data_IF_694926284504
#
_entry.id   IF_694926284504
#
_cell.length_a   1.000
_cell.length_b   1.000
_cell.length_c   1.000
_cell.angle_alpha   90.00
_cell.angle_beta   90.00
_cell.angle_gamma   90.00
#
_symmetry.space_group_name_H-M   'P 1'
#
loop_
_entity.id
_entity.type
_entity.pdbx_description
1 polymer ?
#
# COMPACT_ATOMS: atom_id res chain seq x y z
N UNK A 1 5.38 -29.78 2.49
CA UNK A 1 5.72 -29.72 0.80
C UNK A 1 4.61 -27.97 0.83
N UNK A 2 4.79 -27.57 0.10
CA UNK A 2 3.81 -26.24 -0.51
C UNK A 2 2.49 -26.98 -0.81
N UNK A 3 1.20 -26.17 -0.33
CA UNK A 3 0.50 -26.68 -0.28
C UNK A 3 -0.37 -26.53 -2.29
N UNK A 4 -1.01 -27.60 -2.84
CA UNK A 4 -1.30 -27.41 -4.03
C UNK A 4 -2.16 -26.30 -4.88
N UNK A 5 -1.86 -25.84 -5.55
CA UNK A 5 -1.36 -24.52 -6.16
C UNK A 5 -3.14 -24.56 -6.10
N UNK A 6 -4.25 -25.32 -6.17
CA UNK A 6 -5.50 -24.67 -6.15
C UNK A 6 -6.10 -24.52 -4.77
N UNK A 7 -5.38 -24.72 -3.80
CA UNK A 7 -5.62 -24.66 -2.70
C UNK A 7 -5.41 -23.47 -2.62
N UNK A 8 -4.14 -23.00 -2.44
CA UNK A 8 -3.42 -21.55 -2.23
C UNK A 8 -4.16 -20.45 -3.16
N UNK A 9 -4.51 -20.96 -3.82
CA UNK A 9 -5.18 -20.04 -5.14
C UNK A 9 -6.82 -19.86 -4.17
N UNK A 10 -7.28 -20.21 -4.13
CA UNK A 10 -8.82 -20.58 -3.56
C UNK A 10 -8.82 -19.71 -2.19
N UNK A 11 -7.61 -19.86 -1.54
CA UNK A 11 -7.72 -19.62 0.03
C UNK A 11 -6.83 -17.98 -0.18
N UNK A 12 -6.21 -17.46 -1.06
CA UNK A 12 -5.80 -16.51 -1.45
C UNK A 12 -6.98 -15.38 -1.78
N UNK A 13 -7.96 -16.27 -2.58
CA UNK A 13 -8.71 -15.45 -2.73
C UNK A 13 -9.95 -15.48 -1.81
N UNK A 14 -10.40 -16.10 -0.98
CA UNK A 14 -11.27 -15.79 0.12
C UNK A 14 -10.49 -15.12 0.86
N UNK A 15 -9.11 -15.00 1.76
CA UNK A 15 -8.87 -14.15 2.44
C UNK A 15 -8.72 -12.97 1.91
N UNK A 16 -8.85 -12.54 0.31
CA UNK A 16 -8.62 -10.77 -0.38
C UNK A 16 -10.13 -10.65 -0.41
N UNK A 17 -10.92 -11.55 -0.43
CA UNK A 17 -12.57 -10.67 -0.32
C UNK A 17 -12.83 -10.50 1.12
N UNK A 18 -12.32 -11.33 1.86
CA UNK A 18 -12.75 -11.04 3.14
C UNK A 18 -11.86 -9.84 3.64
N UNK A 19 -10.36 -9.60 3.47
CA UNK A 19 -9.72 -8.55 4.14
C UNK A 19 -10.62 -7.30 3.23
N UNK A 20 -10.63 -7.10 1.93
CA UNK A 20 -11.25 -6.14 0.97
C UNK A 20 -12.77 -5.95 1.53
N UNK A 21 -13.55 -6.71 1.97
CA UNK A 21 -14.80 -6.78 2.16
C UNK A 21 -15.00 -5.97 3.62
N UNK A 22 -13.95 -6.19 4.43
CA UNK A 22 -14.34 -6.00 5.86
C UNK A 22 -13.69 -4.47 5.52
N UNK A 23 -12.70 -3.74 4.81
CA UNK A 23 -12.03 -2.75 4.91
C UNK A 23 -13.37 -1.97 4.11
N UNK A 24 -14.29 -2.55 3.23
CA UNK A 24 -15.26 -1.81 2.60
C UNK A 24 -16.52 -1.72 3.48
N UNK A 25 -16.50 -2.48 4.51
CA UNK A 25 -17.64 -2.23 5.03
C UNK A 25 -17.37 -1.70 6.23
N UNK A 26 -16.15 -1.16 6.57
CA UNK A 26 -15.39 -0.09 8.02
C UNK A 26 -15.48 0.80 7.34
N UNK A 27 -15.65 1.32 5.77
CA UNK A 27 -15.88 2.14 5.25
C UNK A 27 -17.23 2.42 5.31
N UNK A 28 -18.62 1.89 4.66
CA UNK A 28 -19.69 2.36 4.18
C UNK A 28 -19.99 2.60 5.73
N UNK A 29 -19.80 1.96 6.91
CA UNK A 29 -20.69 2.11 8.13
C UNK A 29 -19.96 3.13 9.05
N UNK A 30 -18.28 3.14 8.72
CA UNK A 30 -17.83 3.74 9.58
C UNK A 30 -17.59 5.33 9.42
N UNK A 31 -18.37 5.95 8.06
CA UNK A 31 -18.70 6.97 7.47
C UNK A 31 -20.05 7.21 8.18
N UNK A 32 -20.58 6.20 8.78
CA UNK A 32 -21.91 6.82 8.88
C UNK A 32 -21.73 7.34 10.66
N UNK A 33 -20.89 7.54 11.26
CA UNK A 33 -20.34 7.54 12.70
C UNK A 33 -19.88 9.51 12.58
N UNK A 34 -19.28 9.18 11.36
CA UNK A 34 -19.05 10.77 11.70
C UNK A 34 -19.60 11.26 9.93
N UNK A 35 -19.88 12.62 9.99
CA UNK A 35 -20.69 13.26 8.75
C UNK A 35 -19.47 13.88 7.66
N UNK A 36 -18.09 12.48 7.35
CA UNK A 36 -17.43 13.16 6.38
C UNK A 36 -17.12 11.74 5.62
N UNK A 37 -17.89 11.50 4.31
CA UNK A 37 -17.60 10.81 2.88
C UNK A 37 -16.32 10.47 2.69
N UNK A 38 -15.08 10.25 3.71
CA UNK A 38 -13.71 10.09 3.43
C UNK A 38 -14.14 9.13 2.19
N UNK A 39 -13.56 9.07 0.95
CA UNK A 39 -13.10 8.59 -0.53
C UNK A 39 -12.10 8.47 -0.29
N UNK A 40 -11.77 7.29 0.05
CA UNK A 40 -10.84 6.02 0.05
C UNK A 40 -10.52 5.73 -0.70
N UNK A 41 -8.88 6.09 -0.86
CA UNK A 41 -8.11 5.53 -2.07
C UNK A 41 -7.67 4.18 -2.15
N UNK A 42 -9.11 3.59 -2.68
CA UNK A 42 -9.47 2.14 -2.56
C UNK A 42 -8.26 1.43 -3.51
N UNK A 43 -7.79 1.98 -5.05
CA UNK A 43 -6.86 1.43 -5.79
C UNK A 43 -5.85 1.20 -5.45
N UNK A 44 -4.64 1.59 -4.85
CA UNK A 44 -3.60 1.29 -4.37
C UNK A 44 -3.84 -0.25 -3.22
N UNK A 45 -4.74 0.40 -2.45
CA UNK A 45 -4.81 -0.71 -1.63
C UNK A 45 -5.73 -2.27 -2.07
N UNK A 46 -6.28 -2.09 -3.37
CA UNK A 46 -6.41 -3.21 -4.33
C UNK A 46 -5.12 -4.29 -4.65
N UNK A 47 -3.99 -3.76 -5.14
CA UNK A 47 -2.66 -4.10 -5.21
C UNK A 47 -1.97 -4.67 -4.21
N UNK A 48 -2.32 -3.72 -2.93
CA UNK A 48 -1.83 -4.33 -1.64
C UNK A 48 -2.28 -5.86 -1.10
N UNK A 49 -3.64 -5.96 -1.42
CA UNK A 49 -4.15 -7.03 -1.29
C UNK A 49 -3.71 -8.55 -2.12
N UNK A 50 -3.60 -7.89 -3.20
CA UNK A 50 -2.48 -8.82 -3.71
C UNK A 50 -1.59 -9.76 -3.46
N UNK A 51 -0.47 -8.57 -2.40
CA UNK A 51 0.51 -8.85 -2.05
C UNK A 51 0.20 -9.44 -1.02
N UNK A 52 -0.53 -9.16 -0.04
CA UNK A 52 -0.28 -9.47 1.56
C UNK A 52 -1.54 -10.76 1.62
N UNK A 53 -2.79 -10.82 0.51
CA UNK A 53 -3.14 -12.16 0.77
C UNK A 53 -2.88 -13.61 -0.43
N UNK A 54 -2.24 -12.52 -1.66
CA UNK A 54 -1.91 -13.59 -2.81
C UNK A 54 -0.21 -13.75 -2.53
N UNK A 55 0.70 -13.14 -2.09
CA UNK A 55 1.86 -13.56 -1.75
C UNK A 55 2.41 -13.30 0.04
N UNK A 56 1.75 -13.81 0.94
CA UNK A 56 1.84 -13.31 2.13
C UNK A 56 3.58 -13.23 2.64
N UNK A 57 4.00 -14.31 2.22
CA UNK A 57 5.54 -14.05 2.19
C UNK A 57 6.61 -13.32 1.45
N UNK A 58 6.10 -13.12 0.57
CA UNK A 58 6.91 -11.73 0.18
C UNK A 58 7.43 -10.47 0.99
N UNK A 59 8.40 -10.50 1.07
CA UNK A 59 9.48 -9.34 1.45
C UNK A 59 8.60 -8.52 1.74
N UNK A 60 8.29 -7.78 0.10
CA UNK A 60 7.42 -6.08 -0.12
C UNK A 60 6.21 -6.13 0.37
N UNK A 61 5.71 -7.60 1.06
CA UNK A 61 4.20 -7.92 1.39
C UNK A 61 4.07 -7.69 3.37
N UNK A 62 5.25 -7.25 3.76
CA UNK A 62 5.33 -6.93 5.18
C UNK A 62 5.13 -5.86 5.74
N UNK A 63 4.72 -5.96 7.22
CA UNK A 63 3.80 -4.51 7.61
C UNK A 63 4.50 -3.60 7.79
N UNK A 64 5.94 -3.08 8.27
CA UNK A 64 6.70 -2.29 7.75
C UNK A 64 6.47 -2.09 6.05
N UNK A 65 6.88 -2.14 5.41
CA UNK A 65 6.32 -2.08 4.20
C UNK A 65 5.46 -1.42 3.77
N UNK A 66 4.37 -2.03 4.22
CA UNK A 66 2.57 -1.62 3.61
C UNK A 66 2.53 0.04 4.43
N UNK A 67 2.92 -0.26 5.57
CA UNK A 67 2.72 1.19 6.54
C UNK A 67 3.58 2.00 6.02
N UNK A 68 4.60 2.01 6.37
CA UNK A 68 5.95 2.98 5.79
C UNK A 68 5.63 3.35 4.12
N UNK A 69 5.43 2.66 3.46
CA UNK A 69 5.59 2.68 2.17
C UNK A 69 4.39 3.70 2.00
N UNK A 70 2.84 2.92 2.27
CA UNK A 70 1.74 4.01 2.04
C UNK A 70 1.72 5.34 2.39
N UNK A 71 2.58 5.77 3.62
CA UNK A 71 2.41 6.65 4.62
C UNK A 71 3.80 7.43 3.69
N UNK A 72 5.09 7.62 3.47
CA UNK A 72 5.59 8.00 2.74
C UNK A 72 5.48 8.09 1.20
N UNK A 73 4.90 7.34 0.75
CA UNK A 73 4.02 7.96 -0.90
C UNK A 73 3.07 8.73 -0.45
N UNK A 74 2.32 8.82 0.28
CA UNK A 74 1.07 10.14 0.62
C UNK A 74 1.52 11.25 0.87
N UNK A 75 2.85 11.15 1.87
CA UNK A 75 3.46 12.25 2.22
C UNK A 75 4.23 13.58 1.19
N UNK A 76 5.31 12.85 0.39
CA UNK A 76 5.49 13.06 -0.49
C UNK A 76 4.71 13.52 -2.11
N UNK A 77 3.77 12.88 -2.22
CA UNK A 77 2.89 12.85 -3.23
C UNK A 77 2.33 13.77 -2.89
N UNK A 78 1.48 14.37 -1.74
CA UNK A 78 0.62 16.21 -1.32
C UNK A 78 2.30 17.10 -1.66
N UNK A 79 3.35 16.49 -0.88
CA UNK A 79 4.28 17.60 -1.06
C UNK A 79 4.95 18.04 -2.22
N UNK A 80 4.51 17.21 -3.12
CA UNK A 80 4.64 17.53 -4.44
C UNK A 80 3.60 18.44 -5.40
N UNK A 81 2.06 18.02 -4.48
CA UNK A 81 1.44 18.50 -5.29
C UNK A 81 1.12 20.29 -4.80
N UNK A 82 1.48 20.61 -3.72
CA UNK A 82 1.50 21.59 -2.94
C UNK A 82 2.63 22.64 -3.80
N UNK A 83 3.63 21.85 -4.23
CA UNK A 83 4.60 22.99 -5.10
C UNK A 83 3.94 23.25 -6.66
N UNK A 84 2.91 22.09 -6.76
CA UNK A 84 2.73 22.29 -8.20
C UNK A 84 0.78 23.11 -8.60
N UNK A 85 0.14 23.11 -6.81
CA UNK A 85 -1.04 23.37 -6.86
C UNK A 85 -1.53 24.53 -7.94
N UNK A 86 -0.67 25.74 -8.13
CA UNK A 86 -1.16 26.72 -9.06
C UNK A 86 -0.89 26.47 -10.87
N UNK A 87 0.01 25.39 -10.64
CA UNK A 87 -0.28 25.33 -12.60
C UNK A 87 -1.46 23.94 -12.72
N UNK A 88 -1.67 24.68 -13.95
CA UNK A 88 -3.00 23.79 -14.65
C UNK A 88 -3.08 22.89 -14.58
N UNK A 89 -4.67 22.34 -14.33
CA UNK A 89 -5.26 21.38 -14.32
C UNK A 89 -4.42 20.16 -14.93
N UNK A 90 -4.44 20.47 -16.27
CA UNK A 90 -4.16 19.74 -17.48
C UNK A 90 -2.73 19.03 -17.36
N UNK A 91 -2.14 19.76 -16.74
CA UNK A 91 -0.67 19.27 -16.02
C UNK A 91 -0.55 18.35 -14.83
N UNK A 92 -1.32 18.18 -14.39
CA UNK A 92 -1.45 17.50 -13.05
C UNK A 92 -0.93 15.59 -13.24
N UNK A 93 -0.65 15.50 -14.22
CA UNK A 93 -0.19 14.23 -14.71
C UNK A 93 1.90 14.15 -14.17
N UNK A 94 1.83 15.42 -14.52
CA UNK A 94 3.63 15.36 -14.20
C UNK A 94 4.21 15.65 -12.87
N UNK A 95 3.38 16.31 -11.67
CA UNK A 95 3.03 16.17 -9.84
C UNK A 95 3.03 14.86 -9.89
N UNK A 96 2.03 14.03 -9.73
CA UNK A 96 1.78 12.99 -10.25
C UNK A 96 2.85 11.35 -10.37
N UNK A 97 3.28 12.15 -11.83
CA UNK A 97 4.90 11.00 -12.01
C UNK A 97 5.86 11.30 -11.30
N UNK A 98 5.99 12.89 -10.80
CA UNK A 98 6.92 13.13 -10.32
C UNK A 98 7.25 12.88 -8.89
N UNK A 99 5.82 12.26 -7.41
CA UNK A 99 5.53 11.89 -6.73
C UNK A 99 6.08 10.49 -6.79
N UNK A 100 5.65 10.04 -7.68
CA UNK A 100 6.14 7.89 -7.82
C UNK A 100 7.78 8.23 -7.86
N UNK A 101 8.10 9.03 -9.29
CA UNK A 101 9.74 8.63 -8.82
C UNK A 101 10.74 9.28 -7.36
N UNK A 102 10.34 10.24 -6.58
CA UNK A 102 10.32 10.73 -5.63
C UNK A 102 10.29 9.24 -4.39
N UNK A 103 9.00 8.96 -4.38
CA UNK A 103 8.37 7.98 -3.54
C UNK A 103 9.37 6.49 -3.87
N UNK A 104 9.80 6.34 -4.71
CA UNK A 104 10.30 5.03 -4.56
C UNK A 104 11.80 5.40 -4.48
N UNK A 105 12.68 6.38 -4.86
CA UNK A 105 13.65 6.36 -4.35
C UNK A 105 13.86 6.85 -2.75
N UNK A 106 12.96 7.45 -2.14
CA UNK A 106 12.82 7.40 -0.62
C UNK A 106 12.47 5.93 -0.05
N UNK A 107 11.63 5.19 -0.51
CA UNK A 107 11.09 4.20 -0.06
C UNK A 107 12.31 3.01 -0.17
N UNK A 108 13.02 3.31 -1.13
CA UNK A 108 14.61 2.54 -1.61
C UNK A 108 15.40 3.17 -0.25
N UNK A 109 15.79 4.27 -0.03
CA UNK A 109 16.60 5.03 1.30
C UNK A 109 16.34 4.23 2.37
N UNK A 110 14.89 4.08 2.67
CA UNK A 110 14.66 3.19 4.19
C UNK A 110 14.64 2.07 3.72
N UNK A 111 14.76 1.56 3.50
CA UNK A 111 14.14 -0.02 2.42
C UNK A 111 12.93 -0.79 3.01
N UNK A 112 11.89 0.48 2.43
CA UNK A 112 10.22 -0.27 2.76
C UNK A 112 9.63 -0.07 1.38
N UNK A 113 10.14 -0.69 0.38
CA UNK A 113 9.52 -1.32 -1.10
C UNK A 113 8.25 -1.97 -1.15
N UNK A 114 7.28 -1.12 -1.34
CA UNK A 114 5.81 -1.41 -1.19
C UNK A 114 5.25 -1.09 -2.94
N UNK A 115 5.38 -1.56 -3.50
CA UNK A 115 4.75 -1.22 -5.14
C UNK A 115 3.52 -0.24 -5.24
N UNK A 116 2.23 -1.50 -4.14
CA UNK A 116 1.10 -0.70 -4.31
C UNK A 116 1.16 1.24 -3.68
N UNK A 117 2.02 1.18 -3.09
CA UNK A 117 2.56 2.75 -2.53
C UNK A 117 2.66 3.96 -3.60
N UNK A 118 3.23 2.92 -4.64
CA UNK A 118 3.74 4.17 -5.71
C UNK A 118 2.54 4.93 -6.37
N UNK A 119 0.85 3.80 -6.26
CA UNK A 119 0.15 4.47 -6.74
C UNK A 119 -0.71 5.35 -5.86
N UNK A 120 -0.06 5.07 -4.49
CA UNK A 120 -0.47 6.22 -3.54
C UNK A 120 -0.18 7.66 -3.75
N UNK A 121 1.57 7.69 -4.00
CA UNK A 121 1.81 8.76 -4.29
C UNK A 121 1.80 9.67 -5.39
N UNK A 122 1.11 8.69 -6.90
CA UNK A 122 0.61 9.35 -8.07
C UNK A 122 -0.64 10.01 -7.63
N UNK A 123 -1.33 9.02 -7.16
CA UNK A 123 -2.80 9.91 -6.33
C UNK A 123 -2.66 11.23 -5.51
N UNK A 124 -1.97 11.20 -4.68
CA UNK A 124 -1.95 12.18 -4.22
C UNK A 124 -1.09 13.18 -4.94
N UNK A 125 0.17 13.06 -5.40
CA UNK A 125 0.39 14.57 -6.44
C UNK A 125 -0.32 14.36 -7.25
N UNK A 126 -1.44 13.89 -8.28
CA UNK A 126 -2.34 14.54 -9.04
C UNK A 126 -3.06 15.44 -8.07
N UNK A 127 -3.13 15.45 -6.73
CA UNK A 127 -4.38 15.63 -5.72
C UNK A 127 -5.70 15.48 -6.35
N UNK A 128 -6.07 14.20 -6.42
CA UNK A 128 -7.48 13.42 -7.05
C UNK A 128 -8.33 14.00 -6.01
N UNK A 129 -9.73 14.84 -6.51
CA UNK A 129 -10.80 15.24 -5.47
C UNK A 129 -11.01 14.35 -3.63
N UNK A 130 -10.62 13.46 -4.07
CA UNK A 130 -10.21 12.93 -2.21
C UNK A 130 -9.44 13.86 -1.63
N UNK A 131 -8.06 13.92 -2.42
CA UNK A 131 -6.88 14.50 -1.88
C UNK A 131 -6.95 15.95 -1.68
N UNK A 132 -7.59 16.53 -2.45
CA UNK A 132 -7.69 18.01 -2.14
C UNK A 132 -8.44 18.20 -1.12
N UNK A 133 -9.64 17.33 -1.23
CA UNK A 133 -10.42 18.04 0.18
C UNK A 133 -10.12 17.34 1.72
N UNK A 134 -9.14 16.47 1.40
CA UNK A 134 -8.54 16.47 3.13
C UNK A 134 -6.77 17.05 2.87
N UNK A 135 -6.35 17.60 1.85
CA UNK A 135 -5.34 18.16 1.97
C UNK A 135 -3.60 17.38 2.87
N UNK A 136 -2.84 18.25 3.96
CA UNK A 136 -2.04 17.56 4.37
C UNK A 136 -2.90 16.28 5.59
N UNK A 137 -3.89 15.98 5.88
CA UNK A 137 -4.83 14.62 6.68
C UNK A 137 -4.60 13.39 5.85
N UNK A 138 -4.24 13.91 4.71
CA UNK A 138 -4.48 12.26 3.78
C UNK A 138 -3.22 11.34 3.97
N UNK A 139 -2.06 11.25 4.27
CA UNK A 139 -1.59 10.61 4.72
C UNK A 139 -1.56 9.68 6.16
N UNK A 140 -2.27 10.51 7.34
CA UNK A 140 -3.13 10.00 8.55
C UNK A 140 -4.33 9.50 8.76
N UNK A 141 -4.83 10.18 7.69
CA UNK A 141 -6.75 10.15 7.22
C UNK A 141 -6.89 10.47 6.04
N UNK A 142 -7.33 9.28 5.00
CA UNK A 142 -7.49 8.36 5.11
C UNK A 142 -6.00 7.42 5.40
N UNK A 143 -4.82 7.71 4.81
CA UNK A 143 -4.41 6.34 4.18
C UNK A 143 -3.67 5.77 5.32
N UNK A 144 -3.41 6.24 6.86
CA UNK A 144 -2.60 5.32 7.95
C UNK A 144 -3.93 4.37 8.40
N UNK A 145 -5.16 4.38 8.83
CA UNK A 145 -5.56 3.79 8.79
C UNK A 145 -6.36 2.83 8.33
N UNK A 146 -6.17 2.76 6.65
CA UNK A 146 -6.73 1.74 6.01
C UNK A 146 -5.41 0.83 6.22
N UNK A 147 -4.37 0.74 5.93
CA UNK A 147 -2.75 0.14 5.51
C UNK A 147 -3.08 -0.66 6.91
N UNK A 148 -2.98 0.41 8.50
CA UNK A 148 -3.32 -0.39 9.59
C UNK A 148 -4.55 -1.94 9.69
N UNK A 149 -5.48 -1.28 8.87
CA UNK A 149 -6.99 -2.03 8.72
C UNK A 149 -6.43 -3.26 8.27
N UNK A 150 -5.43 -3.40 6.68
CA UNK A 150 -4.74 -4.00 5.74
C UNK A 150 -4.45 -4.98 7.24
N UNK A 151 -3.48 -4.25 7.52
CA UNK A 151 -2.11 -5.37 8.19
C UNK A 151 -3.15 -6.09 9.10
N UNK A 152 -3.90 -5.47 9.89
CA UNK A 152 -4.51 -6.17 10.93
C UNK A 152 -5.16 -7.66 10.75
N UNK A 153 -6.15 -7.46 9.12
CA UNK A 153 -6.65 -8.13 9.13
C UNK A 153 -5.65 -9.24 8.18
N UNK A 154 -4.68 -8.84 7.42
CA UNK A 154 -3.57 -9.60 6.56
C UNK A 154 -3.30 -10.73 7.76
N UNK A 155 -3.02 -10.32 9.03
CA UNK A 155 -2.49 -10.86 10.24
C UNK A 155 -3.67 -12.00 10.43
N UNK A 156 -4.86 -11.97 11.00
CA UNK A 156 -5.65 -12.34 10.88
C UNK A 156 -6.00 -13.75 10.04
N UNK A 157 -6.21 -13.11 8.96
CA UNK A 157 -6.70 -14.18 7.86
C UNK A 157 -5.55 -15.25 7.35
N UNK A 158 -4.23 -14.79 7.37
CA UNK A 158 -3.32 -15.61 6.67
C UNK A 158 -2.54 -16.49 7.74
N UNK A 159 -2.83 -16.24 9.34
CA UNK A 159 -2.38 -16.96 10.25
C UNK A 159 -3.28 -18.15 10.39
N UNK A 160 -4.29 -18.28 9.81
CA UNK A 160 -5.33 -19.69 9.41
C UNK A 160 -4.73 -20.39 8.85
N UNK A 161 -3.76 -20.24 7.93
CA UNK A 161 -3.80 -21.82 7.19
C UNK A 161 -1.47 -21.42 7.26
N UNK A 162 -1.36 -20.34 7.11
CA UNK A 162 -0.44 -19.98 6.57
C UNK A 162 0.90 -19.09 8.00
N UNK A 163 1.33 -18.67 7.65
CA UNK A 163 2.51 -17.52 8.81
C UNK A 163 2.74 -16.07 7.96
N UNK A 164 2.28 -15.26 8.52
CA UNK A 164 2.45 -13.58 8.37
C UNK A 164 2.38 -12.76 9.74
N UNK A 165 2.80 -11.52 9.67
CA UNK A 165 3.95 -11.69 8.97
C UNK A 165 5.61 -13.17 8.97
N UNK A 166 6.49 -12.81 8.33
CA UNK A 166 7.83 -13.30 7.91
C UNK A 166 8.40 -12.58 9.32
N UNK A 167 8.36 -11.11 9.18
CA UNK A 167 9.24 -10.27 9.87
C UNK A 167 8.43 -8.37 10.21
N UNK A 168 8.57 -8.19 11.15
CA UNK A 168 8.11 -6.72 11.06
C UNK A 168 9.05 -5.74 11.33
N UNK A 169 10.09 -5.79 10.75
CA UNK A 169 10.76 -4.65 11.03
C UNK A 169 11.56 -4.84 9.87
N UNK A 170 12.69 -5.67 10.06
CA UNK A 170 13.80 -6.07 9.33
C UNK A 170 13.82 -7.46 8.89
N UNK A 171 14.02 -8.10 7.70
CA UNK A 171 14.48 -9.16 7.72
C UNK A 171 15.92 -10.10 8.44
N UNK A 172 15.39 -11.14 8.43
CA UNK A 172 17.11 -11.38 9.64
C UNK A 172 17.82 -11.85 8.76
N UNK A 173 17.82 -11.56 7.60
CA UNK A 173 19.20 -11.54 6.56
C UNK A 173 18.28 -11.30 5.20
N UNK A 174 19.06 -10.00 4.38
CA UNK A 174 18.37 -10.34 2.90
C UNK A 174 18.97 -11.65 2.22
N UNK A 175 18.70 -12.34 1.62
CA UNK A 175 19.32 -13.47 0.51
C UNK A 175 20.44 -12.69 -0.34
N UNK A 176 21.80 -12.30 -0.17
CA UNK A 176 22.62 -11.43 -0.58
C UNK A 176 22.02 -12.17 -2.43
N UNK A 177 21.91 -10.98 -3.30
CA UNK A 177 21.98 -11.41 -4.65
C UNK A 177 23.80 -12.30 -4.67
N UNK A 178 24.01 -13.63 -4.88
CA UNK A 178 24.33 -14.05 -5.40
C UNK A 178 24.70 -13.32 -7.02
N UNK A 179 26.08 -12.75 -6.73
CA UNK A 179 26.06 -11.98 -8.67
C UNK A 179 26.20 -12.95 -9.19
N UNK A 180 25.05 -12.87 -9.97
CA UNK A 180 25.25 -13.91 -11.56
C UNK A 180 26.40 -14.17 -12.39
N UNK A 181 26.45 -15.37 -12.19
CA UNK A 181 27.55 -15.79 -12.18
C UNK A 181 28.10 -15.73 -13.50
N UNK A 182 28.93 -15.16 -13.90
CA UNK A 182 29.69 -14.62 -15.28
C UNK A 182 30.07 -16.38 -15.69
N UNK A 183 29.07 -16.36 -16.39
CA UNK A 183 29.12 -17.97 -16.94
C UNK A 183 29.10 -17.55 -18.49
N UNK A 184 30.52 -16.64 -19.18
CA UNK A 184 31.43 -17.63 -19.62
C UNK A 184 31.63 -18.10 -21.21
#
# INVERSE_FOLDING_TARGET
>A
PPPPVLTWSVFSGVTSFLGMATIAMIQKYGAAIKNHDLPFAIAPFGATAVLVFGVPAAPLAQPRNVLVGHVLSALVGIFVHEIFKHVDDSLMWLPGALAVGIAIGLMGLVNCYHPPAGATAFLAGMASPEVKRVGWWYPLYPVLPVALIMVAVSVILNNLCRVFPVYWLTPAKMPAEEPASASG
#
